data_IF_763827375368
#
_entry.id   IF_763827375368
#
_cell.length_a   1.000
_cell.length_b   1.000
_cell.length_c   1.000
_cell.angle_alpha   90.00
_cell.angle_beta   90.00
_cell.angle_gamma   90.00
#
_symmetry.space_group_name_H-M   'P 1'
#
loop_
_entity.id
_entity.type
_entity.pdbx_description
1 polymer ?
#
# COMPACT_ATOMS: atom_id res chain seq x y z
N UNK A 1 -2.86 9.95 16.92
CA UNK A 1 -3.07 7.75 17.28
C UNK A 1 -4.17 7.59 16.02
N UNK A 2 -3.77 7.15 15.21
CA UNK A 2 -4.26 6.68 14.01
C UNK A 2 -5.88 5.82 14.35
N UNK A 3 -6.96 5.95 13.73
CA UNK A 3 -8.04 4.76 13.97
C UNK A 3 -7.58 3.56 13.02
N UNK A 4 -8.29 2.51 13.85
CA UNK A 4 -8.06 1.13 13.12
C UNK A 4 -8.93 1.24 11.76
N UNK A 5 -9.80 1.77 11.49
CA UNK A 5 -9.97 1.99 10.09
C UNK A 5 -9.26 2.67 9.19
N UNK A 6 -8.81 3.82 9.68
CA UNK A 6 -7.99 4.80 9.01
C UNK A 6 -6.79 3.67 8.45
N UNK A 7 -6.13 2.82 9.46
CA UNK A 7 -4.76 2.35 9.48
C UNK A 7 -5.25 1.28 8.26
N UNK A 8 -6.21 0.59 8.06
CA UNK A 8 -6.48 -0.24 7.06
C UNK A 8 -7.01 -0.14 5.98
N UNK A 9 -7.57 1.31 5.69
CA UNK A 9 -7.90 2.32 4.35
C UNK A 9 -6.10 2.40 3.93
N UNK A 10 -5.38 3.06 4.46
CA UNK A 10 -4.13 3.59 4.16
C UNK A 10 -3.46 1.87 3.94
N UNK A 11 -3.36 1.33 4.21
CA UNK A 11 -3.01 0.11 3.64
C UNK A 11 -3.40 -0.80 2.42
N UNK A 12 -4.97 -0.28 2.44
CA UNK A 12 -5.17 -0.58 1.29
C UNK A 12 -4.99 0.09 0.06
N UNK A 13 -4.86 1.27 0.41
CA UNK A 13 -4.47 2.42 -1.10
C UNK A 13 -3.47 2.40 -1.59
N UNK A 14 -2.08 1.82 -0.35
CA UNK A 14 -1.09 1.75 -0.36
C UNK A 14 -1.15 0.65 -1.82
N UNK A 15 -1.48 -0.64 -1.38
CA UNK A 15 -1.56 -2.04 -1.91
C UNK A 15 -2.31 -1.35 -3.84
N UNK A 16 -3.21 -0.52 -3.86
CA UNK A 16 -3.67 -0.68 -4.68
C UNK A 16 -3.00 0.41 -5.97
N UNK A 17 -2.24 1.25 -5.01
CA UNK A 17 -1.56 1.87 -5.52
C UNK A 17 -0.49 1.32 -6.29
N UNK A 18 0.34 0.67 -5.35
CA UNK A 18 1.66 -0.55 -5.71
C UNK A 18 1.11 -1.36 -7.53
N UNK A 19 -0.43 -1.80 -7.00
CA UNK A 19 -0.83 -3.26 -8.32
C UNK A 19 -1.02 -2.31 -9.28
N UNK A 20 -1.28 -0.81 -9.32
CA UNK A 20 -1.66 -0.67 -10.30
C UNK A 20 -0.22 -0.09 -11.07
N UNK A 21 0.78 0.51 -10.58
CA UNK A 21 1.46 0.68 -11.10
C UNK A 21 2.38 -0.77 -11.86
N UNK A 22 2.61 -1.45 -11.09
CA UNK A 22 2.68 -2.73 -11.41
C UNK A 22 2.65 -3.40 -12.39
N UNK A 23 1.09 -3.19 -13.03
CA UNK A 23 0.56 -3.54 -14.26
C UNK A 23 0.43 -2.03 -15.59
N UNK A 24 0.72 -0.82 -15.02
CA UNK A 24 0.97 0.35 -15.80
C UNK A 24 2.35 0.83 -16.78
N UNK A 25 3.04 -0.44 -16.46
CA UNK A 25 4.69 -0.97 -16.64
C UNK A 25 5.66 0.95 -16.36
N UNK A 26 4.71 1.53 -15.61
CA UNK A 26 5.63 2.85 -14.99
C UNK A 26 6.84 2.21 -14.03
N UNK A 27 7.19 3.34 -14.09
CA UNK A 27 9.32 2.86 -13.77
C UNK A 27 9.03 2.49 -12.38
N UNK A 28 10.23 1.77 -11.75
CA UNK A 28 10.48 1.79 -10.02
C UNK A 28 10.11 2.75 -9.35
N UNK A 29 8.73 2.30 -8.75
CA UNK A 29 8.46 3.05 -7.62
C UNK A 29 8.96 2.90 -6.74
N UNK A 30 9.57 4.56 -6.07
CA UNK A 30 10.52 5.22 -4.99
C UNK A 30 9.30 5.22 -4.05
N UNK A 31 10.04 5.87 -3.00
CA UNK A 31 9.17 6.10 -1.87
C UNK A 31 8.54 7.66 -1.40
N UNK A 32 9.29 8.41 -2.44
CA UNK A 32 9.17 9.86 -2.85
C UNK A 32 7.16 9.40 -3.87
N UNK A 33 7.30 8.90 -5.02
CA UNK A 33 6.06 8.45 -5.56
C UNK A 33 5.15 8.37 -4.61
N UNK A 34 5.33 6.93 -3.45
CA UNK A 34 3.97 6.92 -3.06
C UNK A 34 3.88 8.31 -1.53
N UNK A 35 4.43 8.97 -1.29
CA UNK A 35 4.21 9.95 -0.63
C UNK A 35 3.67 11.14 -0.98
N UNK A 36 3.80 11.28 -2.01
CA UNK A 36 3.32 12.12 -3.52
C UNK A 36 1.85 12.01 -3.58
N UNK A 37 1.74 10.50 -4.00
CA UNK A 37 0.11 10.28 -4.42
C UNK A 37 -1.00 10.43 -3.20
N UNK A 38 -0.33 9.89 -2.00
CA UNK A 38 -0.57 9.60 -1.17
C UNK A 38 -0.81 10.71 0.25
N UNK A 39 -0.65 12.17 -0.94
CA UNK A 39 -0.05 13.31 -0.01
C UNK A 39 -1.21 14.02 0.55
N UNK A 40 -2.97 13.41 0.15
CA UNK A 40 -3.85 13.92 1.22
C UNK A 40 -3.91 13.33 2.58
N UNK A 41 -2.91 12.07 2.83
CA UNK A 41 -2.72 11.04 3.86
C UNK A 41 -1.91 11.82 4.57
N UNK A 42 -1.51 11.48 5.85
CA UNK A 42 -0.57 11.97 6.95
C UNK A 42 0.61 11.11 6.72
N UNK A 43 2.14 11.41 6.21
CA UNK A 43 3.25 10.91 6.09
C UNK A 43 3.48 10.04 7.28
N UNK A 44 3.57 10.14 8.45
CA UNK A 44 3.62 9.41 9.33
C UNK A 44 2.93 8.40 9.42
N UNK A 45 1.74 8.30 8.92
CA UNK A 45 0.95 6.90 9.12
C UNK A 45 1.05 6.24 7.96
N UNK A 46 1.31 6.85 6.59
CA UNK A 46 1.31 5.98 5.24
C UNK A 46 3.53 5.76 5.50
N UNK A 47 3.85 5.93 6.12
CA UNK A 47 5.30 5.52 6.57
C UNK A 47 4.78 4.15 7.24
N UNK A 48 4.40 4.09 8.60
CA UNK A 48 3.83 3.44 9.30
C UNK A 48 2.81 1.97 8.92
N UNK A 49 2.01 2.31 7.68
CA UNK A 49 0.99 1.65 6.81
C UNK A 49 2.18 0.68 6.21
N UNK A 50 3.35 1.23 5.22
CA UNK A 50 4.11 1.07 4.46
C UNK A 50 5.37 -0.48 5.32
N UNK A 51 5.48 0.25 6.71
CA UNK A 51 6.43 -0.29 7.52
C UNK A 51 5.92 -1.75 7.92
N UNK A 52 3.98 -1.90 8.20
CA UNK A 52 3.39 -3.24 8.45
C UNK A 52 3.33 -3.68 7.33
N UNK A 53 3.02 -3.65 6.10
CA UNK A 53 2.74 -4.08 4.77
C UNK A 53 4.48 -4.84 4.46
N UNK A 54 5.54 -4.51 4.45
CA UNK A 54 6.74 -4.99 4.36
C UNK A 54 6.63 -6.29 5.43
N UNK A 55 6.53 -6.36 7.22
CA UNK A 55 6.97 -7.16 8.08
C UNK A 55 6.21 -8.45 7.37
N UNK A 56 4.45 -7.84 7.02
CA UNK A 56 3.63 -8.55 6.48
C UNK A 56 4.31 -9.25 5.21
N UNK A 57 5.10 -9.10 4.55
CA UNK A 57 5.69 -9.96 3.59
C UNK A 57 4.73 -9.25 2.04
N UNK A 58 3.80 -8.56 2.02
CA UNK A 58 2.39 -7.99 1.21
C UNK A 58 3.39 -6.99 0.45
N UNK A 59 4.52 -6.61 0.99
CA UNK A 59 5.20 -5.63 0.21
C UNK A 59 6.84 -5.98 0.06
N UNK A 60 7.55 -6.06 -1.29
CA UNK A 60 8.95 -5.52 -1.48
C UNK A 60 9.53 -4.55 -2.03
N UNK A 61 10.25 -4.30 -0.91
CA UNK A 61 10.47 -2.86 -1.48
C UNK A 61 9.82 -1.94 -1.74
N UNK A 62 9.55 -1.81 -3.18
CA UNK A 62 8.30 -1.10 -3.51
C UNK A 62 7.29 -1.16 -4.62
N UNK A 63 7.60 -2.36 -4.07
CA UNK A 63 6.59 -3.38 -5.03
C UNK A 63 5.71 -4.34 -4.41
N UNK A 64 4.32 -5.00 -4.58
CA UNK A 64 3.86 -5.90 -4.54
C UNK A 64 3.79 -7.00 -4.75
N UNK A 65 3.60 -7.89 -3.42
CA UNK A 65 4.02 -9.06 -3.58
C UNK A 65 2.67 -9.84 -4.10
N UNK A 66 2.70 -11.47 -4.30
CA UNK A 66 1.85 -12.17 -5.09
C UNK A 66 0.73 -12.12 -3.34
N UNK A 67 1.55 -12.08 -2.22
CA UNK A 67 0.20 -12.31 -1.18
C UNK A 67 -0.04 -10.92 -1.03
N UNK A 68 0.61 -9.88 -0.88
CA UNK A 68 -0.19 -8.75 -1.17
C UNK A 68 -1.66 -8.78 -2.17
N UNK A 69 -1.07 -9.01 -3.48
CA UNK A 69 -2.29 -9.47 -4.40
C UNK A 69 -3.42 -9.96 -3.64
N UNK A 70 -3.24 -11.41 -3.12
CA UNK A 70 -4.06 -12.56 -2.35
C UNK A 70 -4.99 -11.64 -1.58
N UNK A 71 -4.55 -10.64 -0.55
CA UNK A 71 -4.88 -9.87 0.24
C UNK A 71 -6.26 -9.10 -0.08
N UNK A 72 -5.67 -8.30 -1.10
CA UNK A 72 -6.57 -7.55 -1.67
C UNK A 72 -8.05 -7.89 -2.04
N UNK A 73 -7.75 -8.98 -2.75
CA UNK A 73 -8.81 -9.52 -3.36
C UNK A 73 -9.73 -10.33 -2.40
N UNK A 74 -9.32 -10.44 -0.86
CA UNK A 74 -9.71 -11.29 0.16
C UNK A 74 -10.83 -10.50 0.89
N UNK A 75 -11.81 -11.05 1.33
CA UNK A 75 -13.15 -10.24 1.98
C UNK A 75 -12.61 -9.14 2.38
N UNK A 76 -11.27 -9.21 3.33
CA UNK A 76 -10.51 -8.07 4.40
C UNK A 76 -10.36 -6.97 3.27
N UNK A 77 -9.34 -7.44 2.10
CA UNK A 77 -8.70 -6.50 1.51
C UNK A 77 -9.91 -5.98 0.88
N UNK A 78 -10.86 -6.28 0.45
CA UNK A 78 -12.28 -4.93 0.02
C UNK A 78 -11.78 -4.35 -1.17
N UNK A 79 -11.04 -5.24 -2.45
CA UNK A 79 -10.81 -4.82 -3.87
C UNK A 79 -12.44 -5.67 -4.52
N UNK A 80 -13.72 -4.83 -4.08
CA UNK A 80 -14.84 -5.21 -4.77
C UNK A 80 -15.15 -4.27 -5.58
#
# INVERSE_FOLDING_TARGET
MISRDEFKEICIEILKLLLDERFSNTRHVKEDFIYKELSHRDAKAVRFCLGYLREKGYVSGFDITAGGIDFLFSEEGGWK
#
